data_IF_185114626816
#
_entry.id   IF_185114626816
#
_cell.length_a   1.000
_cell.length_b   1.000
_cell.length_c   1.000
_cell.angle_alpha   90.00
_cell.angle_beta   90.00
_cell.angle_gamma   90.00
#
_symmetry.space_group_name_H-M   'P 1'
#
loop_
_entity.id
_entity.type
_entity.pdbx_description
1 polymer ?
#
# COMPACT_ATOMS: atom_id res chain seq x y z
N UNK A 1 -11.14 -2.31 5.92
CA UNK A 1 -9.96 -2.78 5.19
C UNK A 1 -9.22 -2.44 3.87
N UNK A 2 -8.63 -2.42 3.83
CA UNK A 2 -7.24 -2.08 2.88
C UNK A 2 -7.31 -3.29 1.22
N UNK A 3 -7.29 -2.38 0.16
CA UNK A 3 -7.26 -2.88 -1.62
C UNK A 3 -6.13 -4.25 -1.22
N UNK A 4 -6.92 -5.45 -1.87
CA UNK A 4 -5.15 -6.55 -2.54
C UNK A 4 -4.84 -5.46 -3.25
N UNK A 5 -3.47 -6.02 -3.64
CA UNK A 5 -2.48 -5.36 -4.67
C UNK A 5 -1.59 -6.55 -4.70
N UNK A 6 -1.87 -8.00 -4.94
CA UNK A 6 -1.35 -9.07 -5.17
C UNK A 6 -0.62 -9.13 -6.68
N UNK A 7 -1.19 -8.68 -7.42
CA UNK A 7 -0.54 -8.29 -9.12
C UNK A 7 0.84 -7.87 -8.84
N UNK A 8 1.23 -6.97 -7.89
CA UNK A 8 2.48 -6.00 -7.38
C UNK A 8 3.33 -7.22 -6.52
N UNK A 9 2.94 -7.57 -5.74
CA UNK A 9 3.12 -8.84 -4.97
C UNK A 9 2.23 -9.82 -3.72
N UNK A 10 2.25 -11.05 -3.74
CA UNK A 10 1.26 -11.41 -3.12
C UNK A 10 1.34 -10.93 -1.38
N UNK A 11 0.28 -10.94 -0.74
CA UNK A 11 -0.28 -10.37 0.59
C UNK A 11 -0.27 -9.20 0.60
N UNK A 12 -0.09 -7.95 0.03
CA UNK A 12 0.25 -6.88 -0.07
C UNK A 12 -1.22 -6.37 -0.29
N UNK A 13 -1.41 -5.06 0.73
CA UNK A 13 -2.26 -4.57 0.53
C UNK A 13 -2.33 -3.04 0.63
N UNK A 14 -3.34 -1.84 0.02
CA UNK A 14 -3.06 -1.02 -0.56
C UNK A 14 -4.58 0.42 0.50
N UNK A 15 -3.85 1.26 0.85
CA UNK A 15 -5.43 2.17 1.61
C UNK A 15 -4.84 3.63 1.53
N UNK A 16 -6.05 4.17 0.35
CA UNK A 16 -5.83 5.27 0.57
C UNK A 16 -6.35 6.13 2.49
N UNK A 17 -5.58 7.03 2.59
CA UNK A 17 -5.85 7.85 3.67
C UNK A 17 -5.47 9.29 3.45
N UNK A 18 -6.22 10.07 3.72
CA UNK A 18 -6.27 11.63 3.52
C UNK A 18 -5.43 11.69 1.73
N UNK A 19 -4.31 12.67 2.00
CA UNK A 19 -3.15 12.44 0.59
C UNK A 19 -2.45 11.78 0.69
N UNK A 20 -2.63 10.15 1.04
CA UNK A 20 -1.12 9.33 1.14
C UNK A 20 -2.12 8.22 1.06
N UNK A 21 -0.91 6.77 0.11
CA UNK A 21 -1.39 5.66 0.12
C UNK A 21 -0.47 4.98 0.95
N UNK A 22 -1.20 3.78 1.82
CA UNK A 22 -0.15 2.82 3.01
C UNK A 22 -0.34 1.68 2.09
N UNK A 23 0.62 1.22 1.91
CA UNK A 23 1.23 -0.11 1.67
C UNK A 23 1.58 -0.89 2.35
N UNK A 24 0.92 -2.10 2.68
CA UNK A 24 0.97 -2.83 4.33
C UNK A 24 0.77 -4.22 3.78
N UNK A 25 0.94 -4.87 4.70
CA UNK A 25 0.85 -6.72 4.69
C UNK A 25 0.30 -7.11 6.10
N UNK A 26 -0.25 -8.01 6.25
CA UNK A 26 -0.71 -8.74 7.39
C UNK A 26 0.42 -9.66 7.78
N UNK A 27 1.08 -9.77 8.58
CA UNK A 27 1.96 -10.93 8.78
C UNK A 27 1.62 -12.34 9.75
N UNK A 28 2.10 -13.72 9.41
CA UNK A 28 0.88 -14.76 10.03
C UNK A 28 0.68 -14.29 11.54
N UNK A 29 1.41 -13.65 12.47
CA UNK A 29 1.34 -13.30 14.16
C UNK A 29 -0.17 -11.91 13.90
N UNK A 30 -0.76 -11.63 12.82
CA UNK A 30 -1.60 -10.69 12.78
C UNK A 30 -1.59 -9.19 12.88
N UNK A 31 -0.06 -9.28 12.42
CA UNK A 31 0.36 -7.80 13.03
C UNK A 31 0.32 -6.75 11.48
N UNK A 32 0.34 -5.54 11.52
CA UNK A 32 0.61 -5.10 10.41
C UNK A 32 2.01 -4.18 9.95
N UNK A 33 2.70 -4.66 9.29
CA UNK A 33 3.85 -4.47 8.62
C UNK A 33 3.83 -3.45 7.55
N UNK A 34 3.55 -2.03 7.79
CA UNK A 34 4.13 -0.97 6.82
C UNK A 34 4.74 -0.84 6.32
N UNK A 35 4.94 -1.20 4.92
CA UNK A 35 5.97 -1.20 4.08
C UNK A 35 6.30 0.00 3.31
N UNK A 36 5.53 0.92 2.76
CA UNK A 36 5.73 2.02 2.33
C UNK A 36 4.50 3.29 2.61
N UNK A 37 4.55 4.16 2.82
CA UNK A 37 3.83 5.66 2.63
C UNK A 37 3.85 6.34 1.78
N UNK A 38 2.80 6.51 0.27
CA UNK A 38 3.44 7.07 -0.58
C UNK A 38 2.40 8.45 -0.59
N UNK A 39 2.62 9.67 -0.56
CA UNK A 39 1.85 10.83 -1.07
C UNK A 39 1.14 10.10 -2.70
N UNK A 40 -0.18 10.51 -2.42
CA UNK A 40 -0.81 9.95 -3.87
C UNK A 40 -0.24 10.95 -5.03
N UNK A 41 0.43 11.61 -5.28
CA UNK A 41 0.86 12.72 -6.17
C UNK A 41 1.79 11.64 -7.24
N UNK A 42 2.01 11.14 -6.19
CA UNK A 42 3.65 10.07 -6.29
C UNK A 42 2.98 9.06 -8.26
N UNK A 43 1.36 8.61 -7.62
CA UNK A 43 0.80 8.10 -8.53
C UNK A 43 0.89 8.51 -10.11
N UNK A 44 1.08 9.99 -10.02
CA UNK A 44 0.75 10.92 -11.30
C UNK A 44 2.12 10.86 -11.64
N UNK A 45 2.94 10.50 -11.22
CA UNK A 45 4.42 10.80 -11.91
C UNK A 45 5.40 9.85 -12.16
N UNK A 46 4.56 8.69 -12.10
CA UNK A 46 5.04 7.59 -12.84
C UNK A 46 5.55 7.60 -14.31
N UNK A 47 5.57 8.63 -14.93
CA UNK A 47 5.69 9.27 -16.53
C UNK A 47 6.42 9.97 -16.17
N UNK A 48 8.11 10.70 -15.89
CA UNK A 48 8.42 11.40 -16.20
C UNK A 48 10.04 10.82 -16.25
#
# INVERSE_FOLDING_TARGET
>A
MGLPIDAIRPGYRKLAVASHFLFYRVTEAGMIDVVRILHQRMDIAAHL
#
